data_IF_075801962142
#
_entry.id   IF_075801962142
#
_cell.length_a   1.000
_cell.length_b   1.000
_cell.length_c   1.000
_cell.angle_alpha   90.00
_cell.angle_beta   90.00
_cell.angle_gamma   90.00
#
_symmetry.space_group_name_H-M   'P 1'
#
loop_
_entity.id
_entity.type
_entity.pdbx_description
1 polymer ?
#
# COMPACT_ATOMS: atom_id res chain seq x y z
N UNK A 1 -27.23 39.17 -26.61
CA UNK A 1 -26.44 38.45 -25.07
C UNK A 1 -27.61 37.73 -24.48
N UNK A 2 -27.22 35.92 -24.72
CA UNK A 2 -28.15 35.30 -24.08
C UNK A 2 -28.11 35.37 -22.65
N UNK A 3 -29.05 35.62 -21.98
CA UNK A 3 -29.32 35.34 -20.66
C UNK A 3 -29.50 33.98 -20.21
N UNK A 4 -30.20 33.23 -21.13
CA UNK A 4 -30.15 31.24 -20.54
C UNK A 4 -28.68 30.86 -19.86
N UNK A 5 -27.41 31.11 -20.75
CA UNK A 5 -26.57 30.27 -20.69
C UNK A 5 -25.90 30.96 -19.34
N UNK A 6 -25.87 31.93 -19.21
CA UNK A 6 -25.40 32.38 -18.27
C UNK A 6 -26.16 31.58 -16.42
N UNK A 7 -27.29 31.24 -16.99
CA UNK A 7 -27.74 30.61 -15.93
C UNK A 7 -27.44 28.91 -15.60
N UNK A 8 -27.48 28.69 -16.98
CA UNK A 8 -27.21 27.25 -16.64
C UNK A 8 -25.26 26.78 -16.52
N UNK A 9 -24.83 28.29 -16.37
CA UNK A 9 -23.11 27.97 -16.46
C UNK A 9 -22.82 27.91 -14.90
N UNK A 10 -23.60 28.94 -13.80
CA UNK A 10 -23.97 29.08 -12.41
C UNK A 10 -24.75 28.03 -11.89
N UNK A 11 -25.77 27.33 -12.22
CA UNK A 11 -26.49 26.21 -11.79
C UNK A 11 -24.88 24.54 -12.13
N UNK A 12 -24.58 24.74 -12.55
CA UNK A 12 -22.80 23.40 -13.15
C UNK A 12 -22.40 24.08 -12.55
N UNK A 13 -21.99 25.04 -12.12
CA UNK A 13 -21.15 25.46 -10.92
C UNK A 13 -21.00 25.39 -9.61
N UNK A 14 -22.33 25.44 -9.37
CA UNK A 14 -23.06 24.98 -7.74
C UNK A 14 -23.11 24.00 -7.59
N UNK A 15 -23.59 22.98 -8.66
CA UNK A 15 -23.77 21.24 -8.45
C UNK A 15 -22.27 21.09 -8.29
N UNK A 16 -21.10 21.55 -9.44
CA UNK A 16 -19.80 20.73 -8.80
C UNK A 16 -19.05 21.39 -7.28
N UNK A 17 -19.65 23.01 -6.99
CA UNK A 17 -19.42 23.30 -5.99
C UNK A 17 -19.73 22.01 -4.83
N UNK A 18 -21.12 21.57 -4.56
CA UNK A 18 -21.65 20.72 -3.79
C UNK A 18 -21.17 19.66 -4.01
N UNK A 19 -21.20 18.97 -5.00
CA UNK A 19 -20.37 17.54 -4.79
C UNK A 19 -18.87 17.62 -4.40
N UNK A 20 -18.15 18.37 -4.70
CA UNK A 20 -16.63 18.60 -4.13
C UNK A 20 -16.89 18.79 -2.37
N UNK A 21 -17.82 19.42 -2.30
CA UNK A 21 -17.75 19.76 -0.61
C UNK A 21 -18.69 18.11 0.11
N UNK A 22 -19.44 17.74 -0.70
CA UNK A 22 -19.66 15.93 -0.44
C UNK A 22 -18.66 15.43 -0.02
N UNK A 23 -17.82 15.07 -1.27
CA UNK A 23 -16.76 14.31 -1.50
C UNK A 23 -15.73 14.82 -0.28
N UNK A 24 -15.04 16.12 -0.12
CA UNK A 24 -14.51 16.29 0.93
C UNK A 24 -15.13 16.41 2.37
N UNK A 25 -16.32 16.08 2.91
CA UNK A 25 -16.48 15.79 4.13
C UNK A 25 -16.79 14.16 3.86
N UNK A 26 -17.34 13.69 2.98
CA UNK A 26 -16.72 12.25 3.02
C UNK A 26 -15.42 11.38 3.57
N UNK A 27 -14.62 12.54 2.42
CA UNK A 27 -13.62 11.93 2.70
C UNK A 27 -12.46 12.42 4.32
N UNK A 28 -12.58 13.82 4.85
CA UNK A 28 -12.71 13.93 6.25
C UNK A 28 -13.20 12.96 7.55
N UNK A 29 -14.53 12.20 7.21
CA UNK A 29 -14.69 11.52 8.43
C UNK A 29 -14.33 10.26 8.11
N UNK A 30 -14.42 9.76 6.92
CA UNK A 30 -13.15 8.45 6.44
C UNK A 30 -11.91 8.67 7.31
N UNK A 31 -11.16 9.51 6.72
CA UNK A 31 -9.99 9.76 7.59
C UNK A 31 -9.81 9.50 9.06
N UNK A 32 -11.05 10.42 9.36
CA UNK A 32 -11.19 10.70 11.00
C UNK A 32 -11.49 9.03 11.18
N UNK A 33 -12.34 8.89 10.50
CA UNK A 33 -12.41 7.41 11.19
C UNK A 33 -10.97 6.45 11.29
N UNK A 34 -10.15 6.60 10.01
CA UNK A 34 -8.94 6.00 9.96
C UNK A 34 -7.77 5.92 11.23
N UNK A 35 -8.02 7.39 11.26
CA UNK A 35 -7.39 8.15 12.61
C UNK A 35 -7.95 7.93 13.62
N UNK A 36 -8.85 7.39 14.04
CA UNK A 36 -9.62 6.65 15.04
C UNK A 36 -9.01 5.39 15.56
N UNK A 37 -8.06 4.36 14.86
CA UNK A 37 -7.82 3.10 14.99
C UNK A 37 -6.42 3.24 15.58
N UNK A 38 -5.56 4.29 15.19
CA UNK A 38 -4.49 4.53 16.53
C UNK A 38 -5.39 5.28 17.59
N UNK A 39 -4.28 4.92 18.78
CA UNK A 39 -4.11 5.22 19.97
C UNK A 39 -2.84 5.07 20.71
N UNK A 40 -2.61 6.06 21.76
CA UNK A 40 -1.38 6.20 22.90
C UNK A 40 -1.63 5.52 23.52
N UNK A 41 -0.58 4.44 25.14
CA UNK A 41 -1.06 3.99 25.91
C UNK A 41 -0.96 5.40 27.23
N UNK A 42 -1.91 4.82 28.08
CA UNK A 42 -1.86 6.02 29.39
C UNK A 42 -0.91 5.69 29.95
N UNK A 43 -0.24 4.63 30.21
CA UNK A 43 0.59 4.48 31.12
C UNK A 43 2.17 4.43 30.53
N UNK A 44 3.24 5.43 31.00
CA UNK A 44 4.17 5.75 30.96
C UNK A 44 5.34 3.94 30.73
N UNK A 45 5.83 3.79 29.77
CA UNK A 45 6.91 2.56 29.72
C UNK A 45 7.94 3.17 29.25
N UNK A 46 8.87 2.36 29.11
CA UNK A 46 10.43 2.09 29.39
C UNK A 46 10.60 2.75 27.99
N UNK A 47 9.80 1.52 26.54
CA UNK A 47 9.93 2.35 25.51
C UNK A 47 8.58 2.48 24.78
N UNK A 48 8.89 3.31 23.85
CA UNK A 48 7.46 4.30 23.07
C UNK A 48 6.88 3.19 22.10
N UNK A 49 5.51 3.22 22.58
CA UNK A 49 5.00 2.42 21.61
C UNK A 49 3.56 2.95 21.46
N UNK A 50 3.10 2.36 20.03
CA UNK A 50 1.80 2.75 19.35
C UNK A 50 0.63 1.34 18.94
N UNK A 51 -0.30 2.23 19.61
CA UNK A 51 -1.58 1.21 19.59
C UNK A 51 -2.21 1.42 18.32
N UNK A 52 -2.90 0.27 17.75
CA UNK A 52 -4.11 -0.09 16.79
C UNK A 52 -4.96 -0.80 16.58
N UNK A 53 -6.24 -0.69 16.47
CA UNK A 53 -7.47 -1.44 16.34
C UNK A 53 -7.66 -2.21 14.48
N UNK A 54 -7.29 -3.52 13.80
CA UNK A 54 -7.66 -3.67 12.69
C UNK A 54 -8.24 -5.38 12.75
N UNK A 55 -8.74 -5.60 12.15
CA UNK A 55 -8.95 -7.54 11.56
C UNK A 55 -9.63 -7.74 13.40
N UNK A 56 -10.47 -7.08 14.24
CA UNK A 56 -10.90 -7.42 15.56
C UNK A 56 -9.66 -6.94 16.43
N UNK A 57 -8.46 -6.57 16.35
CA UNK A 57 -7.43 -7.10 17.27
C UNK A 57 -6.47 -5.80 17.59
N UNK A 58 -6.42 -5.70 18.95
CA UNK A 58 -5.15 -4.80 19.28
C UNK A 58 -3.93 -5.08 19.04
N UNK A 59 -3.30 -3.91 18.43
CA UNK A 59 -1.94 -3.90 17.64
C UNK A 59 -1.06 -3.22 18.44
N UNK A 60 0.10 -3.57 18.73
CA UNK A 60 1.12 -2.61 19.32
C UNK A 60 2.13 -2.59 18.55
N UNK A 61 2.63 -1.53 18.35
CA UNK A 61 3.94 -1.16 17.31
C UNK A 61 4.74 -0.59 18.19
N UNK A 62 6.21 -1.06 17.87
CA UNK A 62 7.10 -0.55 18.87
C UNK A 62 8.00 0.26 17.39
N UNK A 63 8.04 1.68 17.51
CA UNK A 63 8.80 2.79 17.18
C UNK A 63 10.10 2.53 17.65
N UNK A 64 11.43 2.62 16.56
CA UNK A 64 12.72 2.70 16.71
C UNK A 64 12.77 4.51 16.48
N UNK A 65 13.47 5.16 17.66
CA UNK A 65 13.80 6.56 17.29
C UNK A 65 15.03 6.74 16.15
N UNK A 66 15.60 5.73 15.76
CA UNK A 66 17.31 6.05 15.55
C UNK A 66 17.23 5.71 13.33
N UNK A 67 16.02 5.23 13.37
CA UNK A 67 16.08 4.92 11.60
C UNK A 67 15.03 5.77 10.75
N UNK A 68 15.42 5.67 9.51
CA UNK A 68 14.00 6.19 8.56
C UNK A 68 12.90 4.59 8.71
N UNK A 69 11.80 4.19 8.25
CA UNK A 69 11.21 3.24 8.20
C UNK A 69 10.88 2.44 9.96
N UNK A 70 10.86 3.27 11.09
CA UNK A 70 10.46 3.00 12.03
C UNK A 70 9.54 3.82 12.93
N UNK A 71 8.68 4.03 11.99
CA UNK A 71 7.68 5.05 12.05
C UNK A 71 6.15 4.58 11.32
N UNK A 72 5.04 4.74 12.16
CA UNK A 72 3.91 4.17 11.11
C UNK A 72 3.07 5.38 10.15
N UNK A 73 3.93 4.74 8.99
CA UNK A 73 3.28 6.09 7.98
C UNK A 73 1.92 6.02 7.89
N UNK A 74 1.06 7.37 7.52
CA UNK A 74 -0.34 7.27 7.28
C UNK A 74 -0.70 6.36 6.12
N UNK A 75 0.08 6.40 4.87
CA UNK A 75 -0.18 5.43 3.94
C UNK A 75 -0.53 3.83 4.65
N UNK A 76 -0.19 3.68 5.48
CA UNK A 76 -0.11 2.06 5.66
C UNK A 76 -1.41 1.83 6.58
N UNK A 77 -1.82 3.13 6.93
CA UNK A 77 -2.98 2.96 8.37
C UNK A 77 -3.92 2.80 6.71
N UNK A 78 -4.20 3.75 5.58
CA UNK A 78 -4.98 3.77 4.97
C UNK A 78 -4.92 2.02 4.15
N UNK A 79 -3.73 1.94 3.85
CA UNK A 79 -4.32 0.41 3.22
C UNK A 79 -4.39 -0.49 4.14
N UNK A 80 -4.16 -0.84 5.64
CA UNK A 80 -4.59 -1.32 6.64
C UNK A 80 -6.21 -1.40 6.55
N UNK A 81 -7.03 -0.21 6.81
CA UNK A 81 -8.30 0.02 7.10
C UNK A 81 -9.05 -0.33 5.39
N UNK A 82 -8.47 -0.43 3.98
CA UNK A 82 -8.96 -0.85 3.30
C UNK A 82 -8.94 -2.74 3.05
N UNK A 83 -8.14 -3.06 3.57
CA UNK A 83 -8.14 -4.44 3.46
C UNK A 83 -8.97 -5.34 4.43
N UNK A 84 -9.17 -4.51 5.55
CA UNK A 84 -10.21 -4.52 7.17
C UNK A 84 -11.51 -4.77 5.93
N UNK A 85 -11.79 -3.33 5.69
CA UNK A 85 -13.43 -2.49 5.25
C UNK A 85 -14.12 -3.49 4.26
N UNK A 86 -13.00 -4.07 2.89
CA UNK A 86 -13.10 -4.41 2.04
C UNK A 86 -12.78 -6.46 1.61
N UNK A 87 -12.48 -7.13 2.71
CA UNK A 87 -11.88 -8.21 2.81
C UNK A 87 -13.17 -9.10 2.51
N UNK A 88 -14.25 -9.11 1.99
CA UNK A 88 -15.50 -9.37 0.91
C UNK A 88 -14.84 -9.97 -0.77
N UNK A 89 -14.25 -8.81 -0.96
CA UNK A 89 -13.94 -8.37 -2.59
C UNK A 89 -12.98 -9.12 -2.50
N UNK A 90 -11.51 -8.31 -1.68
CA UNK A 90 -10.10 -8.75 -1.39
C UNK A 90 -9.81 -9.86 -0.36
N UNK A 91 -10.13 -11.19 -0.19
CA UNK A 91 -10.04 -12.05 0.75
C UNK A 91 -8.86 -12.60 0.84
N UNK A 92 -8.15 -12.13 1.42
CA UNK A 92 -6.95 -12.57 1.84
C UNK A 92 -6.60 -14.21 2.50
N UNK A 93 -7.34 -14.43 2.72
CA UNK A 93 -7.60 -16.01 3.71
C UNK A 93 -6.42 -16.92 2.43
N UNK A 94 -5.16 -17.80 3.21
CA UNK A 94 -4.58 -18.53 2.19
C UNK A 94 -3.58 -17.72 1.08
N UNK A 95 -4.32 -16.66 0.61
CA UNK A 95 -3.24 -15.67 -0.12
C UNK A 95 -1.61 -15.94 0.08
N UNK A 96 -0.77 -16.19 -0.82
CA UNK A 96 1.03 -15.70 -0.69
C UNK A 96 0.71 -14.35 -1.05
N UNK A 97 1.26 -13.60 0.14
CA UNK A 97 1.34 -11.84 0.43
C UNK A 97 2.22 -11.79 0.75
N UNK A 98 3.65 -10.45 0.08
CA UNK A 98 4.50 -9.76 0.06
C UNK A 98 4.14 -8.51 0.20
N UNK A 99 5.18 -7.98 1.57
CA UNK A 99 4.93 -6.52 1.45
C UNK A 99 6.33 -5.91 1.62
N UNK A 100 7.04 -5.38 0.43
CA UNK A 100 7.61 -4.62 0.02
C UNK A 100 8.14 -2.94 1.33
N UNK A 101 8.93 -3.11 1.61
CA UNK A 101 9.15 -1.75 2.59
C UNK A 101 8.59 -1.67 3.36
N UNK A 102 8.29 -2.60 4.28
CA UNK A 102 7.15 -3.04 5.63
C UNK A 102 7.62 -2.12 6.63
N UNK A 103 8.18 -1.37 6.37
CA UNK A 103 9.00 -0.56 7.87
C UNK A 103 8.44 -1.33 9.06
N UNK A 104 7.25 -0.74 10.12
CA UNK A 104 6.99 -1.46 11.36
C UNK A 104 6.55 -2.46 11.32
N UNK A 105 6.14 -2.75 10.02
CA UNK A 105 5.05 -4.55 9.56
C UNK A 105 3.61 -4.04 9.80
N UNK A 106 3.19 -2.87 10.10
CA UNK A 106 1.78 -2.96 10.76
C UNK A 106 0.72 -3.44 9.63
N UNK A 107 1.22 -3.38 8.17
CA UNK A 107 0.22 -3.88 6.69
C UNK A 107 0.52 -5.34 7.06
N UNK A 108 1.58 -5.71 6.78
CA UNK A 108 2.18 -7.07 7.15
C UNK A 108 1.18 -7.65 8.01
N UNK A 109 1.39 -7.03 9.70
CA UNK A 109 0.46 -8.06 10.79
C UNK A 109 -1.06 -7.77 10.48
N UNK A 110 -1.64 -6.48 9.63
CA UNK A 110 -3.13 -7.02 9.57
C UNK A 110 -3.34 -8.06 8.42
N UNK A 111 -2.49 -7.74 6.88
CA UNK A 111 -2.66 -9.13 6.23
C UNK A 111 -2.94 -10.58 6.90
N UNK A 112 -1.55 -10.59 7.73
CA UNK A 112 -1.55 -12.28 8.16
C UNK A 112 -2.73 -12.36 9.68
N UNK A 113 -3.47 -11.20 10.20
CA UNK A 113 -4.60 -11.46 10.62
C UNK A 113 -5.81 -11.21 10.35
N UNK A 114 -5.95 -11.08 8.59
CA UNK A 114 -6.57 -11.43 7.65
C UNK A 114 -6.69 -12.76 7.08
N UNK A 115 -5.19 -13.94 7.59
CA UNK A 115 -5.63 -14.80 7.05
C UNK A 115 -4.23 -15.11 6.15
N UNK A 116 -3.47 -14.62 5.71
CA UNK A 116 -2.64 -14.53 4.24
C UNK A 116 -1.36 -15.38 4.95
N UNK A 117 -0.93 -16.13 3.71
CA UNK A 117 0.48 -16.08 4.33
C UNK A 117 1.55 -14.99 3.54
N UNK A 118 2.03 -14.44 4.57
CA UNK A 118 2.89 -13.10 4.90
C UNK A 118 4.61 -13.56 4.61
N UNK A 119 4.83 -12.76 3.90
CA UNK A 119 6.58 -12.00 3.62
C UNK A 119 6.45 -10.70 3.70
N UNK A 120 7.05 -10.34 5.11
CA UNK A 120 7.01 -9.00 5.34
C UNK A 120 9.05 -8.79 5.06
N UNK A 121 9.12 -7.47 3.97
CA UNK A 121 10.37 -7.34 3.73
C UNK A 121 10.89 -5.83 3.87
N UNK A 122 11.84 -6.28 4.71
CA UNK A 122 12.40 -4.86 4.43
C UNK A 122 14.26 -4.23 4.31
N UNK A 123 15.08 -3.62 4.49
CA UNK A 123 16.16 -3.49 4.48
C UNK A 123 16.94 -3.93 5.54
N UNK A 124 17.92 -4.59 5.73
CA UNK A 124 18.32 -5.62 6.92
C UNK A 124 18.81 -4.95 8.81
N UNK A 125 19.14 -3.78 8.78
CA UNK A 125 18.78 -2.61 9.72
C UNK A 125 17.35 -2.66 10.09
N UNK A 126 16.23 -2.61 9.58
CA UNK A 126 14.77 -2.75 9.65
C UNK A 126 14.21 -3.79 10.41
N UNK A 127 15.06 -5.17 10.07
CA UNK A 127 14.44 -6.64 10.01
C UNK A 127 14.44 -6.97 11.46
N UNK A 128 15.24 -6.45 12.38
CA UNK A 128 15.03 -6.58 13.36
C UNK A 128 14.04 -6.05 14.84
N UNK A 129 13.14 -4.77 14.17
CA UNK A 129 12.40 -4.42 14.53
C UNK A 129 10.93 -4.77 14.29
N UNK A 130 10.94 -5.08 12.64
CA UNK A 130 9.96 -5.69 11.79
C UNK A 130 9.80 -6.97 12.39
N UNK A 131 10.54 -8.39 12.67
CA UNK A 131 10.52 -9.29 13.37
C UNK A 131 9.64 -9.07 14.84
N UNK A 132 10.18 -8.06 15.83
CA UNK A 132 10.01 -7.73 16.68
C UNK A 132 8.33 -7.47 16.79
N UNK A 133 7.81 -6.90 16.21
CA UNK A 133 6.45 -6.30 15.69
C UNK A 133 5.77 -7.48 15.52
N UNK A 134 6.34 -8.09 14.13
CA UNK A 134 5.13 -8.93 13.36
C UNK A 134 4.93 -9.99 14.46
N UNK A 135 5.91 -10.48 15.11
CA UNK A 135 5.68 -11.55 15.69
C UNK A 135 4.87 -11.22 17.44
N UNK A 136 5.27 -10.29 17.99
CA UNK A 136 3.86 -9.78 19.00
C UNK A 136 2.68 -10.00 18.75
N UNK A 137 2.15 -9.12 17.31
CA UNK A 137 1.06 -8.82 17.36
C UNK A 137 0.03 -10.29 16.55
N UNK A 138 1.04 -11.37 16.12
CA UNK A 138 0.34 -12.35 14.92
C UNK A 138 0.97 -13.83 15.76
N UNK A 139 1.57 -13.92 16.64
CA UNK A 139 1.59 -15.17 17.06
C UNK A 139 0.58 -15.49 17.99
N UNK A 140 -0.08 -16.95 17.63
CA UNK A 140 -1.36 -17.18 18.23
C UNK A 140 -2.58 -17.02 17.92
N UNK A 141 -2.32 -15.91 16.63
CA UNK A 141 -3.64 -14.74 16.39
C UNK A 141 -3.86 -15.13 14.82
N UNK A 142 -2.77 -15.63 14.06
CA UNK A 142 -3.03 -15.29 12.86
C UNK A 142 -2.84 -16.88 11.87
N UNK A 143 -3.42 -17.71 11.51
CA UNK A 143 -3.76 -18.46 10.24
C UNK A 143 -2.41 -18.69 10.00
N UNK A 144 -1.82 -18.51 9.79
CA UNK A 144 0.12 -18.75 8.63
C UNK A 144 0.97 -17.69 9.70
N UNK A 145 2.04 -18.62 9.83
CA UNK A 145 3.07 -17.65 10.32
C UNK A 145 3.83 -16.87 9.84
N UNK A 146 3.99 -15.81 9.90
CA UNK A 146 4.57 -14.84 8.53
C UNK A 146 6.00 -15.21 8.92
N UNK A 147 6.29 -14.82 7.54
CA UNK A 147 7.63 -14.69 7.21
C UNK A 147 8.39 -13.33 7.42
N UNK A 148 9.46 -12.98 7.81
CA UNK A 148 10.25 -11.80 7.79
C UNK A 148 11.61 -11.92 7.33
N UNK A 149 11.94 -11.06 5.95
CA UNK A 149 13.10 -11.98 4.94
C UNK A 149 13.80 -9.96 4.77
N UNK A 150 14.84 -10.03 4.08
CA UNK A 150 15.47 -8.91 3.08
C UNK A 150 15.43 -8.99 1.86
N UNK A 151 14.62 -7.35 1.88
CA UNK A 151 14.63 -7.18 0.41
C UNK A 151 15.40 -6.04 0.49
N UNK A 152 16.46 -5.67 -0.43
CA UNK A 152 16.93 -4.08 -0.53
C UNK A 152 16.61 -4.35 -2.79
N UNK A 153 16.10 -3.41 -2.80
CA UNK A 153 15.09 -3.29 -3.89
C UNK A 153 16.28 -3.31 -4.90
N UNK A 154 15.85 -3.71 -6.11
CA UNK A 154 16.55 -3.84 -7.15
C UNK A 154 17.94 -5.49 -6.99
N UNK A 155 18.28 -5.55 -5.54
CA UNK A 155 19.60 -6.34 -5.71
C UNK A 155 19.08 -8.23 -5.42
N UNK A 156 19.90 -8.80 -5.76
CA UNK A 156 19.73 -10.08 -5.87
C UNK A 156 18.10 -10.68 -5.82
N UNK A 157 17.15 -10.34 -6.93
CA UNK A 157 16.22 -10.38 -6.81
C UNK A 157 15.86 -12.16 -7.21
N UNK A 158 16.60 -12.38 -8.52
CA UNK A 158 16.24 -14.26 -8.71
C UNK A 158 17.21 -14.53 -7.55
N UNK A 159 17.92 -14.50 -6.94
CA UNK A 159 18.73 -15.59 -5.83
C UNK A 159 17.76 -15.40 -4.71
N UNK A 160 17.28 -14.37 -4.17
CA UNK A 160 16.46 -14.59 -3.34
C UNK A 160 15.16 -14.83 -3.25
N UNK A 161 14.44 -14.14 -4.29
CA UNK A 161 12.53 -14.46 -4.95
C UNK A 161 12.97 -14.59 -6.03
N UNK A 162 13.14 -16.31 -6.41
CA UNK A 162 13.38 -16.96 -7.95
C UNK A 162 12.09 -16.47 -8.69
N UNK A 163 11.88 -16.20 -9.91
CA UNK A 163 10.30 -16.16 -10.70
C UNK A 163 9.83 -17.46 -10.83
N UNK A 164 10.84 -18.66 -10.90
CA UNK A 164 10.52 -19.84 -10.92
C UNK A 164 9.50 -20.67 -10.12
N UNK A 165 10.05 -20.18 -8.79
CA UNK A 165 9.76 -20.96 -7.43
C UNK A 165 8.83 -19.95 -6.45
N UNK A 166 8.84 -18.95 -6.65
CA UNK A 166 7.93 -17.67 -6.23
C UNK A 166 6.77 -17.09 -6.86
N UNK A 167 5.88 -17.13 -5.90
CA UNK A 167 4.57 -16.56 -6.33
C UNK A 167 3.85 -16.00 -5.72
N UNK A 168 3.68 -14.89 -5.84
CA UNK A 168 2.34 -14.01 -4.78
C UNK A 168 0.88 -13.97 -5.37
N UNK A 169 0.43 -13.94 -4.64
CA UNK A 169 -1.35 -13.53 -5.24
C UNK A 169 -1.25 -11.83 -4.90
N UNK A 170 -0.45 -11.12 -3.98
CA UNK A 170 -0.96 -9.93 -3.47
C UNK A 170 0.39 -9.31 -3.60
N UNK A 171 1.01 -7.92 -3.70
CA UNK A 171 2.15 -7.43 -3.29
C UNK A 171 1.59 -6.12 -2.45
N UNK A 172 2.22 -5.75 -1.72
CA UNK A 172 1.38 -4.55 -0.81
C UNK A 172 2.72 -3.82 -0.22
N UNK A 173 2.63 -2.51 -0.39
CA UNK A 173 3.20 -1.39 -0.54
C UNK A 173 2.72 0.17 0.16
N UNK A 174 3.27 0.70 1.10
CA UNK A 174 2.66 1.63 1.68
C UNK A 174 3.89 2.86 1.67
N UNK A 175 3.71 4.25 1.26
CA UNK A 175 4.64 4.79 1.70
C UNK A 175 6.34 5.00 0.93
N UNK A 176 6.50 4.02 0.24
CA UNK A 176 7.43 3.17 -0.69
C UNK A 176 8.20 4.10 -1.60
N UNK A 177 7.48 5.15 -1.88
CA UNK A 177 8.08 6.37 -3.05
C UNK A 177 7.91 7.46 -2.10
N UNK A 178 8.87 7.86 -1.68
CA UNK A 178 9.47 9.44 -1.44
C UNK A 178 10.96 9.78 -1.85
N UNK A 179 11.64 10.81 -1.29
CA UNK A 179 12.98 11.20 -1.34
C UNK A 179 13.87 10.20 -1.01
N UNK A 180 14.64 9.30 -2.34
CA UNK A 180 15.62 8.25 -2.33
C UNK A 180 15.84 7.85 -3.34
N UNK A 181 17.22 7.73 -3.73
CA UNK A 181 17.90 7.16 -4.99
C UNK A 181 17.29 6.56 -5.60
N UNK A 182 16.82 5.20 -4.75
CA UNK A 182 16.24 4.04 -5.37
C UNK A 182 15.31 4.07 -6.03
N UNK A 183 14.45 4.77 -7.00
CA UNK A 183 13.42 4.57 -7.21
C UNK A 183 12.92 3.82 -8.84
N UNK A 184 14.37 3.20 -9.16
CA UNK A 184 14.44 2.94 -10.41
C UNK A 184 14.49 1.31 -9.79
N UNK A 185 14.99 1.34 -9.16
CA UNK A 185 15.45 -0.27 -7.82
C UNK A 185 13.90 -0.74 -7.37
N UNK A 186 13.29 0.49 -6.91
CA UNK A 186 11.92 0.25 -6.54
C UNK A 186 10.93 -0.81 -7.81
N UNK A 187 10.82 -0.07 -9.02
CA UNK A 187 10.25 -0.19 -9.99
C UNK A 187 10.77 -1.90 -10.27
N UNK A 188 11.95 -2.06 -10.52
CA UNK A 188 12.42 -3.21 -10.83
C UNK A 188 11.86 -4.32 -9.87
N UNK A 189 12.10 -4.53 -8.79
CA UNK A 189 11.27 -4.92 -7.71
C UNK A 189 10.24 -5.41 -7.73
N UNK A 190 9.20 -4.52 -8.25
CA UNK A 190 7.58 -4.58 -8.17
C UNK A 190 7.76 -5.32 -9.79
N UNK A 191 8.66 -5.52 -10.36
CA UNK A 191 8.29 -6.24 -11.65
C UNK A 191 8.75 -7.50 -11.88
N UNK A 192 10.02 -7.74 -11.07
CA UNK A 192 10.35 -9.10 -10.49
C UNK A 192 9.34 -9.43 -9.96
N UNK A 193 8.33 -8.91 -8.98
CA UNK A 193 7.71 -10.05 -8.29
C UNK A 193 5.89 -10.21 -8.86
N UNK A 194 6.01 -9.19 -9.05
CA UNK A 194 4.42 -9.24 -10.09
C UNK A 194 4.52 -10.34 -11.33
N UNK A 195 4.00 -11.31 -11.37
CA UNK A 195 3.04 -12.08 -12.51
C UNK A 195 2.12 -11.46 -12.78
N UNK A 196 1.66 -12.57 -13.92
CA UNK A 196 0.43 -12.23 -14.81
C UNK A 196 -0.62 -12.10 -13.85
N UNK A 197 -0.93 -12.59 -12.76
CA UNK A 197 -2.11 -13.17 -12.08
C UNK A 197 -2.06 -12.49 -10.60
N UNK A 198 -0.69 -11.65 -10.59
CA UNK A 198 -0.55 -10.79 -9.08
C UNK A 198 -1.13 -9.24 -8.95
N UNK A 199 -1.65 -9.42 -8.57
CA UNK A 199 -2.45 -8.05 -8.03
C UNK A 199 -1.48 -7.37 -6.64
N UNK A 200 -1.35 -5.87 -7.40
CA UNK A 200 -0.75 -5.16 -6.67
C UNK A 200 -0.97 -3.90 -5.83
N UNK A 201 -1.25 -4.10 -4.03
CA UNK A 201 -2.13 -2.72 -3.77
C UNK A 201 -0.99 -1.60 -3.06
N UNK A 202 -1.00 -0.75 -3.95
CA UNK A 202 -0.46 0.44 -3.61
C UNK A 202 -0.86 1.62 -2.71
N UNK A 203 -0.30 1.81 -1.42
CA UNK A 203 -0.76 3.31 -1.08
C UNK A 203 0.32 4.75 -1.01
N UNK A 204 0.37 5.39 -1.62
CA UNK A 204 1.36 6.39 -1.87
C UNK A 204 0.77 7.91 -1.44
N UNK A 205 1.33 8.53 -0.47
CA UNK A 205 1.15 9.89 -0.04
C UNK A 205 1.88 10.62 -1.41
N UNK A 206 1.53 11.67 -2.41
CA UNK A 206 1.84 12.60 -3.04
C UNK A 206 2.52 13.70 -2.06
N UNK A 207 3.79 14.32 -2.62
CA UNK A 207 4.96 15.02 -2.17
C UNK A 207 5.35 15.47 -3.47
N UNK A 208 6.12 16.86 -3.24
CA UNK A 208 6.44 17.69 -4.10
C UNK A 208 7.09 16.64 -5.91
N UNK A 209 7.02 17.57 -7.02
CA UNK A 209 6.73 17.01 -7.60
C UNK A 209 7.52 15.99 -8.57
N UNK A 210 8.83 15.57 -7.90
CA UNK A 210 9.82 14.90 -8.72
C UNK A 210 9.51 13.50 -8.36
N UNK A 211 9.02 13.36 -7.24
CA UNK A 211 8.71 11.22 -7.11
C UNK A 211 7.08 11.22 -7.95
N UNK A 212 6.66 11.93 -8.11
CA UNK A 212 5.18 11.93 -9.02
C UNK A 212 5.10 11.07 -10.04
N UNK A 213 6.67 11.44 -10.68
CA UNK A 213 7.12 10.76 -12.30
C UNK A 213 7.09 9.31 -11.78
N UNK A 214 7.52 8.75 -10.54
CA UNK A 214 7.36 7.32 -10.83
C UNK A 214 5.93 6.65 -10.51
N UNK A 215 4.79 7.33 -10.70
CA UNK A 215 3.49 6.56 -11.36
C UNK A 215 3.59 6.62 -12.75
N UNK A 216 3.42 7.76 -12.97
CA UNK A 216 3.77 7.33 -14.56
C UNK A 216 4.91 6.22 -15.69
N UNK A 217 5.65 6.08 -14.67
CA UNK A 217 6.76 4.80 -14.70
C UNK A 217 6.26 3.87 -14.21
N UNK A 218 5.53 3.59 -13.85
CA UNK A 218 4.87 2.18 -13.04
C UNK A 218 3.82 1.73 -14.04
N UNK A 219 3.06 3.25 -14.43
CA UNK A 219 1.97 2.94 -15.46
C UNK A 219 2.39 2.17 -16.85
N UNK A 220 4.08 2.48 -17.18
CA UNK A 220 4.13 1.87 -18.57
C UNK A 220 4.09 0.35 -18.33
N UNK A 221 4.43 -0.66 -17.26
CA UNK A 221 4.32 -2.14 -16.79
C UNK A 221 3.20 -2.44 -16.64
N UNK A 222 2.36 -1.49 -16.02
CA UNK A 222 1.05 -1.59 -14.74
C UNK A 222 -0.15 -1.32 -15.25
N UNK A 223 -0.97 -2.06 -15.50
CA UNK A 223 -2.81 -1.07 -15.64
C UNK A 223 -2.94 -0.84 -14.00
N UNK A 224 -3.05 0.28 -14.04
CA UNK A 224 -3.17 0.94 -12.72
C UNK A 224 -4.72 1.73 -12.71
N UNK A 225 -5.24 1.11 -11.21
CA UNK A 225 -6.93 1.60 -10.74
C UNK A 225 -6.37 2.24 -9.53
N UNK A 226 -7.12 3.60 -9.95
CA UNK A 226 -7.32 4.28 -8.23
C UNK A 226 -8.69 3.56 -7.76
N UNK A 227 -8.33 3.02 -6.26
CA UNK A 227 -9.43 2.30 -5.61
C UNK A 227 -9.65 3.16 -4.55
N UNK A 228 -9.14 4.53 -3.84
CA UNK A 228 -9.33 5.16 -3.37
C UNK A 228 -8.79 6.18 -3.42
N UNK A 229 -9.36 7.69 -3.12
CA UNK A 229 -8.28 9.11 -3.17
C UNK A 229 -8.23 9.53 -1.56
N UNK A 230 -7.52 9.99 -1.08
CA UNK A 230 -7.70 10.82 0.33
C UNK A 230 -7.10 12.56 -0.02
N UNK A 231 -7.48 13.49 -0.76
CA UNK A 231 -7.49 14.66 -0.54
C UNK A 231 -6.37 15.32 0.57
N UNK A 232 -7.22 15.16 1.84
CA UNK A 232 -7.01 15.69 3.06
C UNK A 232 -5.49 15.31 3.52
N UNK A 233 -5.80 13.96 3.09
CA UNK A 233 -3.79 12.94 3.62
C UNK A 233 -3.05 13.30 2.42
N UNK A 234 -3.54 13.51 1.36
CA UNK A 234 -2.90 14.21 0.34
C UNK A 234 -2.22 12.09 -0.54
N UNK A 235 -2.98 11.41 0.11
CA UNK A 235 -2.89 9.75 -0.27
C UNK A 235 -3.76 9.35 -1.50
N UNK A 236 -3.40 8.32 -2.19
CA UNK A 236 -4.41 7.59 -3.41
C UNK A 236 -3.90 6.08 -2.64
N UNK A 237 -4.50 5.51 -2.93
CA UNK A 237 -4.35 3.51 -3.14
C UNK A 237 -4.83 3.58 -4.20
N UNK A 238 -3.85 2.53 -4.82
CA UNK A 238 -4.26 2.13 -6.12
C UNK A 238 -4.61 0.45 -5.75
N UNK A 239 -4.98 0.05 -7.00
CA UNK A 239 -4.51 -1.44 -7.72
C UNK A 239 -3.88 -1.30 -8.83
N UNK A 240 -2.88 -2.72 -9.07
CA UNK A 240 -2.35 -2.66 -10.52
C UNK A 240 -2.36 -4.18 -10.70
N UNK A 241 -2.39 -4.29 -11.74
CA UNK A 241 -1.87 -5.62 -12.52
C UNK A 241 -0.94 -5.50 -13.52
N UNK A 242 -0.04 -6.52 -13.99
CA UNK A 242 0.86 -6.80 -15.02
C UNK A 242 -0.20 -5.90 -16.60
N UNK A 243 0.77 -5.00 -17.13
CA UNK A 243 0.20 -5.39 -18.82
C UNK A 243 0.20 -6.91 -19.46
N UNK A 244 -1.18 -6.83 -20.02
CA UNK A 244 -1.00 -7.61 -21.47
C UNK A 244 0.02 -7.61 -22.55
N UNK A 245 1.19 -8.31 -22.88
CA UNK A 245 1.70 -7.68 -23.60
C UNK A 245 1.12 -7.92 -24.82
N UNK A 246 1.12 -6.93 -25.57
CA UNK A 246 0.36 -6.99 -26.66
C UNK A 246 0.93 -7.62 -27.80
N UNK A 247 0.31 -8.91 -27.97
CA UNK A 247 0.85 -9.87 -29.09
C UNK A 247 0.73 -9.01 -30.51
N UNK A 248 2.34 -9.15 -30.65
CA UNK A 248 2.30 -8.19 -32.27
C UNK A 248 1.97 -9.04 -33.19
N UNK A 249 0.53 -9.09 -33.76
CA UNK A 249 0.67 -10.42 -34.89
C UNK A 249 1.34 -9.85 -36.06
N UNK A 250 2.42 -10.81 -36.68
CA UNK A 250 3.06 -10.58 -37.64
C UNK A 250 2.22 -10.23 -38.99
N UNK A 251 2.41 -8.83 -38.71
CA UNK A 251 1.84 -8.53 -40.68
C UNK A 251 1.76 -9.50 -41.70
N UNK A 252 1.01 -10.24 -42.42
CA UNK A 252 0.86 -11.24 -43.69
C UNK A 252 1.42 -10.36 -44.72
N UNK A 253 2.74 -10.67 -44.95
CA UNK A 253 3.41 -9.96 -46.22
C UNK A 253 2.68 -10.54 -47.22
N UNK A 254 1.84 -9.96 -48.13
CA UNK A 254 1.04 -10.69 -49.46
C UNK A 254 2.08 -10.37 -50.39
N UNK A 255 2.61 -11.52 -50.80
CA UNK A 255 3.28 -11.84 -51.86
C UNK A 255 2.24 -11.24 -53.40
#
# INVERSE_FOLDING_TARGET
MDLTSSQHNLHNELIRKTEGQAGEKEDEQIVAEIMRRRFFPTVITHKAWEGFHFAGHEIRITEATDCYGAVVWPSALVLCYFLETNSKQYNLVDKNVIEIGAGTGLVSIVASLLGALVTATDLPELLGNLQHNVLQNTKLKSKHRPCVKELSWGIDLEKNFPRASCHFDYIMAADVVYHHPFLDELLLTFDHLCKNDTVILWAMKFRLDKENQFVGRFQTLFDLEVLSNFPSLNITLYKAMRKGRMKVRPSKLSV
#
